data_IF_194781641959
#
_entry.id   IF_194781641959
#
_cell.length_a   1.000
_cell.length_b   1.000
_cell.length_c   1.000
_cell.angle_alpha   90.00
_cell.angle_beta   90.00
_cell.angle_gamma   90.00
#
_symmetry.space_group_name_H-M   'P 1'
#
loop_
_entity.id
_entity.type
_entity.pdbx_description
1 polymer ?
#
# COMPACT_ATOMS: atom_id res chain seq x y z
N UNK A 1 26.49 -12.23 10.51
CA UNK A 1 26.82 -11.49 9.83
C UNK A 1 25.48 -9.82 10.12
N UNK A 2 26.52 -8.70 9.97
CA UNK A 2 25.64 -8.14 10.73
C UNK A 2 24.89 -7.53 9.66
N UNK A 3 23.60 -7.04 9.81
CA UNK A 3 22.77 -6.79 8.93
C UNK A 3 22.67 -5.11 8.20
N UNK A 4 22.81 -4.89 7.08
CA UNK A 4 23.20 -3.75 6.87
C UNK A 4 22.28 -2.93 7.26
N UNK A 5 23.06 -1.57 7.68
CA UNK A 5 22.45 -0.39 8.23
C UNK A 5 22.00 0.39 7.40
N UNK A 6 20.39 0.28 6.99
CA UNK A 6 19.65 1.21 5.83
C UNK A 6 19.43 2.75 6.75
N UNK A 7 19.61 3.90 5.33
CA UNK A 7 19.30 5.20 5.80
C UNK A 7 17.78 5.13 6.62
N UNK A 8 17.59 5.41 7.66
CA UNK A 8 16.05 5.44 8.13
C UNK A 8 15.30 6.72 6.90
N UNK A 9 13.90 6.64 6.72
CA UNK A 9 12.90 6.77 5.72
C UNK A 9 13.18 8.54 6.41
N UNK A 10 12.67 9.40 5.22
CA UNK A 10 12.63 10.73 5.62
C UNK A 10 11.51 11.33 5.09
N UNK A 11 10.76 11.92 5.12
CA UNK A 11 9.91 13.15 4.72
C UNK A 11 10.16 14.41 4.23
N UNK A 12 9.36 15.07 3.62
CA UNK A 12 9.60 16.54 2.73
C UNK A 12 8.83 17.25 3.50
N UNK A 13 7.64 16.90 3.77
CA UNK A 13 6.62 17.44 4.77
C UNK A 13 6.82 17.22 6.27
N UNK A 14 6.99 18.47 6.67
CA UNK A 14 7.61 18.41 8.12
C UNK A 14 6.53 18.78 9.38
N UNK A 15 5.36 18.13 8.67
CA UNK A 15 4.05 17.85 9.80
C UNK A 15 4.16 15.85 9.78
N UNK A 16 4.98 15.67 9.47
CA UNK A 16 5.01 14.47 9.65
C UNK A 16 6.70 13.54 9.92
N UNK A 17 6.08 12.66 10.00
CA UNK A 17 7.33 11.58 10.84
C UNK A 17 7.08 9.91 10.28
N UNK A 18 7.85 9.34 10.08
CA UNK A 18 8.10 7.74 9.81
C UNK A 18 8.42 7.06 10.98
N UNK A 19 7.45 6.80 11.19
CA UNK A 19 7.79 5.71 12.55
C UNK A 19 8.08 4.46 11.99
N UNK A 20 9.32 3.22 12.19
CA UNK A 20 9.42 1.73 12.39
C UNK A 20 8.56 1.51 13.23
N UNK A 21 7.31 0.77 12.39
CA UNK A 21 6.16 0.59 13.28
C UNK A 21 6.40 -1.15 13.78
N UNK A 22 6.89 -2.33 12.57
CA UNK A 22 6.97 -3.33 13.27
C UNK A 22 8.29 -4.24 12.36
N UNK A 23 9.28 -5.04 12.80
CA UNK A 23 10.18 -5.19 12.27
C UNK A 23 10.73 -6.88 12.39
N UNK A 24 10.93 -7.19 11.84
CA UNK A 24 11.70 -8.48 12.03
C UNK A 24 11.07 -9.75 10.86
N UNK A 25 10.51 -9.09 9.48
CA UNK A 25 10.36 -10.21 8.90
C UNK A 25 11.53 -10.60 8.21
N UNK A 26 11.88 -11.56 8.13
CA UNK A 26 13.06 -12.70 7.64
C UNK A 26 12.91 -12.80 6.02
N UNK A 27 11.69 -13.25 5.27
CA UNK A 27 11.77 -13.81 4.02
C UNK A 27 10.97 -13.32 3.07
N UNK A 28 11.39 -11.71 3.13
CA UNK A 28 10.65 -11.05 2.09
C UNK A 28 9.19 -10.69 1.95
N UNK A 29 8.84 -9.82 3.26
CA UNK A 29 7.52 -9.28 3.15
C UNK A 29 7.34 -8.58 1.62
N UNK A 30 6.23 -8.75 1.21
CA UNK A 30 5.33 -8.47 -0.01
C UNK A 30 4.39 -7.30 -0.28
N UNK A 31 3.45 -7.99 0.62
CA UNK A 31 2.02 -6.79 1.04
C UNK A 31 1.51 -7.13 2.09
N UNK A 32 0.64 -6.42 2.49
CA UNK A 32 -0.11 -6.95 3.63
C UNK A 32 -1.68 -6.62 3.28
N UNK A 33 -2.62 -6.79 3.87
CA UNK A 33 -4.21 -6.36 4.18
C UNK A 33 -4.23 -6.25 5.48
N UNK A 34 -5.42 -5.46 6.53
CA UNK A 34 -5.97 -4.92 7.24
C UNK A 34 -7.06 -5.46 7.80
N UNK A 35 -7.47 -6.89 8.76
CA UNK A 35 -8.23 -7.17 9.34
C UNK A 35 -8.83 -6.52 10.85
N UNK A 36 -9.45 -5.91 10.73
CA UNK A 36 -9.65 -4.72 11.50
C UNK A 36 -8.45 -3.99 12.43
N UNK A 37 -8.27 -4.03 13.37
CA UNK A 37 -6.88 -3.43 13.55
C UNK A 37 -5.36 -4.52 13.28
N UNK A 38 -5.71 -6.00 13.53
CA UNK A 38 -4.76 -6.61 12.94
C UNK A 38 -3.82 -6.54 11.28
N UNK A 39 -3.01 -7.17 10.98
CA UNK A 39 -2.45 -7.17 10.08
C UNK A 39 -1.74 -8.44 9.54
N UNK A 40 -2.40 -8.71 8.62
CA UNK A 40 -1.67 -10.05 7.65
C UNK A 40 -0.65 -9.67 6.53
N UNK A 41 0.19 -9.95 6.51
CA UNK A 41 1.07 -9.84 6.25
C UNK A 41 2.27 -11.02 5.69
N UNK A 42 2.17 -11.12 3.38
CA UNK A 42 2.89 -12.12 3.46
C UNK A 42 4.56 -12.32 3.34
N UNK A 43 4.81 -13.12 3.49
CA UNK A 43 6.20 -13.68 3.89
C UNK A 43 6.43 -14.27 2.08
N UNK A 44 7.04 -13.78 1.07
CA UNK A 44 7.58 -13.62 -0.21
C UNK A 44 8.00 -15.48 -0.48
N UNK A 45 9.06 -15.65 0.29
CA UNK A 45 10.32 -16.70 -0.16
C UNK A 45 9.99 -18.11 0.54
N UNK A 46 9.02 -18.09 1.51
CA UNK A 46 8.62 -19.28 2.34
C UNK A 46 7.28 -19.47 2.65
N UNK A 47 6.13 -18.69 1.91
CA UNK A 47 4.98 -19.19 1.71
C UNK A 47 3.79 -18.95 2.68
N UNK A 48 4.31 -17.95 3.82
CA UNK A 48 3.98 -17.78 5.01
C UNK A 48 3.04 -16.57 5.30
N UNK A 49 1.70 -16.68 5.89
CA UNK A 49 1.13 -15.16 6.20
C UNK A 49 1.48 -14.90 7.67
N UNK A 50 1.98 -13.55 8.02
CA UNK A 50 2.57 -13.52 9.41
C UNK A 50 1.47 -12.53 9.74
N UNK A 51 0.95 -12.47 11.05
CA UNK A 51 0.13 -11.63 11.71
C UNK A 51 1.12 -10.56 12.90
N UNK A 52 0.40 -9.39 12.10
CA UNK A 52 1.10 -8.05 13.78
C UNK A 52 -0.06 -7.68 14.25
N UNK A 53 -0.27 -8.30 15.83
CA UNK A 53 -1.23 -8.27 16.54
C UNK A 53 -0.82 -6.88 17.69
N UNK A 54 -1.73 -5.65 17.58
CA UNK A 54 -1.18 -4.46 18.71
C UNK A 54 0.05 -4.38 18.26
N UNK A 55 0.62 -4.09 16.98
CA UNK A 55 1.61 -3.67 16.96
C UNK A 55 2.84 -4.81 17.21
N UNK A 56 2.94 -5.97 17.31
CA UNK A 56 3.59 -6.92 17.48
C UNK A 56 3.46 -8.14 16.77
N UNK A 57 4.70 -8.53 15.84
CA UNK A 57 4.86 -9.28 15.15
C UNK A 57 4.79 -10.45 15.81
N UNK A 58 3.63 -11.61 15.56
CA UNK A 58 3.58 -13.00 16.03
C UNK A 58 4.18 -14.37 15.44
N UNK A 59 5.09 -14.50 16.83
CA UNK A 59 5.64 -15.48 16.88
C UNK A 59 5.31 -16.76 15.14
N UNK A 60 4.62 -17.34 15.49
CA UNK A 60 3.35 -17.63 14.87
C UNK A 60 2.77 -17.49 13.64
N UNK A 61 3.12 -17.88 12.40
CA UNK A 61 2.50 -17.37 11.63
C UNK A 61 1.13 -18.30 11.19
N UNK A 62 -0.32 -17.83 10.37
CA UNK A 62 -1.77 -17.77 10.74
C UNK A 62 -1.56 -19.04 9.36
N UNK A 63 -0.60 -18.90 8.23
CA UNK A 63 -0.94 -20.10 7.28
C UNK A 63 0.82 -20.39 6.93
N UNK A 64 0.98 -21.36 6.10
CA UNK A 64 2.29 -21.97 6.05
C UNK A 64 2.09 -23.01 4.73
N UNK A 65 2.36 -22.17 3.53
CA UNK A 65 2.12 -23.19 2.52
C UNK A 65 3.37 -23.15 1.85
N UNK A 66 3.49 -24.29 0.78
CA UNK A 66 4.27 -24.39 -0.25
C UNK A 66 4.61 -23.71 -1.29
N UNK A 67 5.45 -22.66 -1.53
CA UNK A 67 5.68 -21.63 -2.05
C UNK A 67 7.04 -22.31 -3.47
N UNK A 68 6.84 -21.88 -5.12
CA UNK A 68 8.29 -21.52 -5.72
C UNK A 68 8.55 -20.18 -6.16
N UNK A 69 9.29 -19.63 -5.22
CA UNK A 69 9.68 -18.68 -4.95
C UNK A 69 11.03 -17.56 -6.01
N UNK A 70 11.21 -18.48 -6.92
CA UNK A 70 11.92 -18.45 -8.09
C UNK A 70 11.73 -17.32 -9.14
N UNK A 71 12.58 -16.39 -9.31
CA UNK A 71 11.75 -14.63 -10.11
C UNK A 71 11.34 -14.25 -9.13
N UNK A 72 9.92 -13.85 -9.71
CA UNK A 72 9.14 -12.78 -8.86
C UNK A 72 7.76 -13.74 -8.74
N UNK A 73 8.13 -15.33 -8.77
CA UNK A 73 7.34 -16.22 -7.55
C UNK A 73 7.34 -15.99 -6.39
N UNK A 74 5.97 -16.92 -6.08
CA UNK A 74 6.38 -16.99 -4.29
C UNK A 74 4.88 -16.32 -3.92
N UNK A 75 4.64 -16.18 -2.32
CA UNK A 75 3.23 -15.19 -1.96
C UNK A 75 3.21 -14.11 -2.59
N UNK A 76 2.34 -13.40 -3.33
CA UNK A 76 2.04 -11.79 -4.13
C UNK A 76 1.43 -11.44 -3.40
N UNK A 77 -0.16 -11.95 -3.46
CA UNK A 77 -1.00 -11.45 -3.18
C UNK A 77 -2.15 -11.52 -2.01
N UNK A 78 -2.84 -10.27 -1.57
CA UNK A 78 -3.79 -10.67 -0.32
C UNK A 78 -4.53 -9.74 -0.79
N UNK A 79 -6.15 -10.30 -0.23
CA UNK A 79 -7.33 -8.89 -0.26
C UNK A 79 -7.92 -9.67 0.93
N UNK A 80 -9.04 -8.51 1.22
CA UNK A 80 -9.99 -9.17 2.41
C UNK A 80 -11.26 -8.71 1.96
N UNK A 81 -12.48 -9.96 2.55
CA UNK A 81 -13.63 -9.21 1.78
C UNK A 81 -14.62 -10.03 3.23
N UNK A 82 -15.15 -9.26 4.49
CA UNK A 82 -15.55 -9.91 5.32
C UNK A 82 -14.65 -10.90 5.95
N UNK A 83 -15.09 -11.83 6.52
CA UNK A 83 -14.09 -12.86 7.02
C UNK A 83 -13.34 -13.77 5.83
N UNK A 84 -13.14 -13.70 4.59
CA UNK A 84 -12.87 -14.31 3.60
C UNK A 84 -11.56 -13.70 3.23
N UNK A 85 -10.52 -14.18 3.60
CA UNK A 85 -8.96 -13.60 2.62
C UNK A 85 -8.59 -14.24 1.46
N UNK A 86 -8.21 -14.33 0.20
CA UNK A 86 -8.00 -13.97 -0.79
C UNK A 86 -6.21 -14.07 -0.88
N UNK A 87 -5.79 -15.11 -1.24
CA UNK A 87 -4.51 -15.05 -1.54
C UNK A 87 -4.14 -15.80 -3.10
N UNK A 88 -3.33 -14.79 -3.46
CA UNK A 88 -2.44 -15.73 -4.65
C UNK A 88 -1.11 -15.68 -4.80
N UNK A 89 -0.77 -17.05 -5.22
CA UNK A 89 0.91 -16.99 -5.04
C UNK A 89 1.33 -18.51 -6.05
N UNK A 90 2.65 -18.67 -6.30
CA UNK A 90 2.89 -19.62 -7.27
C UNK A 90 3.06 -21.37 -5.96
N UNK A 91 2.31 -22.34 -6.55
CA UNK A 91 2.11 -23.57 -5.60
C UNK A 91 3.48 -24.19 -5.61
N UNK A 92 3.53 -25.14 -4.69
CA UNK A 92 4.83 -26.00 -5.08
C UNK A 92 4.42 -27.18 -4.35
N UNK A 93 5.18 -28.54 -4.58
CA UNK A 93 5.05 -29.83 -3.67
C UNK A 93 5.73 -29.51 -2.56
N UNK A 94 6.80 -28.69 -2.66
CA UNK A 94 7.55 -28.00 -0.95
C UNK A 94 8.05 -27.06 -1.57
N UNK A 95 8.05 -26.32 -0.11
CA UNK A 95 9.26 -25.38 -0.30
C UNK A 95 10.42 -25.07 -1.10
N UNK A 96 10.32 -23.94 -2.50
CA UNK A 96 11.17 -23.53 -2.90
C UNK A 96 11.24 -25.28 -4.07
N UNK A 97 10.26 -25.65 -4.46
CA UNK A 97 10.42 -27.06 -5.56
C UNK A 97 9.84 -26.64 -6.56
N UNK A 98 9.98 -27.47 -7.08
CA UNK A 98 9.21 -27.11 -8.93
C UNK A 98 7.39 -26.14 -8.92
N UNK A 99 7.78 -25.18 -9.49
CA UNK A 99 6.08 -24.81 -9.76
C UNK A 99 4.55 -26.05 -10.02
N UNK A 100 3.99 -25.81 -9.32
CA UNK A 100 2.59 -26.71 -9.82
C UNK A 100 2.28 -26.03 -10.45
N UNK A 101 1.75 -24.78 -10.07
CA UNK A 101 0.74 -23.40 -10.90
C UNK A 101 0.69 -22.47 -9.78
N UNK A 102 -0.07 -21.14 -10.56
CA UNK A 102 0.23 -19.89 -10.15
C UNK A 102 -1.50 -20.20 -9.65
N UNK A 103 -1.83 -20.01 -8.05
CA UNK A 103 -3.41 -20.25 -7.71
C UNK A 103 -3.67 -18.91 -7.11
N UNK A 104 -4.96 -18.55 -6.91
CA UNK A 104 -6.10 -17.81 -6.53
C UNK A 104 -6.41 -18.88 -5.14
N UNK A 105 -6.75 -18.40 -4.28
CA UNK A 105 -7.04 -19.77 -2.90
C UNK A 105 -7.97 -18.52 -1.98
N UNK A 106 -9.10 -19.13 -1.26
CA UNK A 106 -9.86 -18.05 -0.70
C UNK A 106 -9.45 -18.93 0.70
N UNK A 107 -9.61 -18.75 2.20
CA UNK A 107 -9.70 -19.01 3.16
C UNK A 107 -10.70 -18.40 4.04
N UNK A 108 -11.19 -18.61 5.42
CA UNK A 108 -11.63 -18.20 6.07
C UNK A 108 -10.76 -17.68 7.43
N UNK A 109 -10.74 -16.64 8.08
CA UNK A 109 -10.39 -16.16 8.78
C UNK A 109 -11.08 -16.70 10.07
N UNK A 110 -10.45 -17.17 11.35
CA UNK A 110 -10.82 -17.57 12.55
C UNK A 110 -10.32 -16.58 13.92
N UNK A 111 -9.67 -15.31 13.22
CA UNK A 111 -8.71 -14.98 14.39
C UNK A 111 -7.23 -15.24 14.99
N UNK A 112 -7.13 -16.22 14.45
CA UNK A 112 -6.15 -16.83 14.41
C UNK A 112 -4.87 -17.95 13.07
N UNK A 113 -5.95 -18.10 12.43
CA UNK A 113 -5.44 -18.93 11.28
C UNK A 113 -6.19 -18.71 10.41
N UNK A 114 -5.46 -19.20 9.21
CA UNK A 114 -6.51 -19.10 7.95
C UNK A 114 -6.97 -20.59 7.76
N UNK A 115 -8.32 -20.76 7.73
CA UNK A 115 -8.57 -22.16 7.23
C UNK A 115 -9.25 -22.31 6.83
N UNK A 116 -10.11 -23.88 6.02
CA UNK A 116 -11.20 -24.06 4.74
C UNK A 116 -10.79 -23.47 3.07
N UNK A 117 -9.50 -23.38 3.42
CA UNK A 117 -8.82 -23.36 2.07
C UNK A 117 -9.89 -23.67 0.75
N UNK A 118 -9.80 -23.02 0.08
CA UNK A 118 -10.78 -23.10 -1.25
C UNK A 118 -10.05 -22.92 -2.62
N UNK A 119 -9.97 -23.41 -3.77
CA UNK A 119 -9.39 -23.05 -4.58
C UNK A 119 -10.81 -22.18 -5.66
N UNK A 120 -9.96 -20.82 -6.00
CA UNK A 120 -10.67 -20.13 -6.52
C UNK A 120 -10.62 -20.27 -8.06
N UNK A 121 -9.00 -20.37 -8.14
CA UNK A 121 -8.74 -20.08 -9.74
C UNK A 121 -7.29 -20.67 -10.06
N UNK A 122 -7.01 -21.62 -10.77
CA UNK A 122 -6.19 -21.86 -11.41
C UNK A 122 -5.67 -21.30 -12.86
N UNK A 123 -4.24 -20.51 -12.80
CA UNK A 123 -3.77 -19.68 -13.68
C UNK A 123 -2.58 -20.45 -14.26
N UNK A 124 -2.29 -20.02 -15.80
CA UNK A 124 -1.15 -20.86 -16.32
C UNK A 124 -0.01 -20.79 -15.90
N UNK A 125 0.57 -21.77 -15.62
CA UNK A 125 2.23 -21.96 -15.15
C UNK A 125 3.00 -21.47 -16.28
N UNK A 126 3.55 -20.13 -16.07
CA UNK A 126 4.38 -19.74 -17.12
C UNK A 126 5.99 -19.30 -16.46
N UNK A 127 6.54 -18.37 -17.12
CA UNK A 127 7.57 -17.96 -16.83
C UNK A 127 8.19 -17.28 -15.06
N UNK A 128 8.80 -17.03 -14.84
CA UNK A 128 8.99 -17.19 -13.64
C UNK A 128 9.02 -14.97 -13.47
N UNK A 129 9.10 -14.85 -14.23
CA UNK A 129 8.88 -12.94 -14.29
C UNK A 129 7.24 -12.39 -14.91
N UNK A 130 7.13 -11.18 -14.36
CA UNK A 130 6.04 -10.43 -14.82
C UNK A 130 4.85 -11.15 -14.35
N UNK A 131 4.98 -11.23 -12.25
CA UNK A 131 3.38 -12.29 -12.60
C UNK A 131 2.29 -11.60 -11.73
N UNK A 132 2.69 -10.28 -11.51
CA UNK A 132 1.83 -9.40 -11.11
C UNK A 132 1.34 -9.91 -9.46
N UNK A 133 0.67 -9.86 -8.92
CA UNK A 133 0.15 -10.15 -7.63
C UNK A 133 -0.54 -9.18 -7.18
N UNK A 134 -1.05 -7.96 -7.51
CA UNK A 134 -1.65 -7.28 -6.38
C UNK A 134 -2.85 -7.52 -6.67
N UNK A 135 -3.77 -7.51 -5.92
CA UNK A 135 -4.85 -7.90 -5.24
C UNK A 135 -5.50 -6.65 -4.77
N UNK A 136 -7.04 -5.93 -4.96
CA UNK A 136 -7.75 -5.32 -4.63
C UNK A 136 -9.33 -5.80 -3.78
N UNK A 137 -10.02 -5.56 -3.45
CA UNK A 137 -11.28 -5.66 -3.09
C UNK A 137 -12.01 -3.91 -2.94
N UNK A 138 -13.05 -3.77 -4.29
CA UNK A 138 -13.85 -2.98 -4.72
C UNK A 138 -14.81 -1.98 -3.57
N UNK A 139 -15.24 -1.19 -3.93
CA UNK A 139 -16.26 -0.56 -2.91
C UNK A 139 -17.64 -1.45 -2.96
N UNK A 140 -18.09 -2.32 -4.00
CA UNK A 140 -18.85 -3.24 -4.29
C UNK A 140 -18.65 -4.46 -3.75
N UNK A 141 -17.62 -4.80 -3.15
CA UNK A 141 -17.52 -6.09 -2.33
C UNK A 141 -16.36 -6.95 -3.73
N UNK A 142 -15.69 -6.63 -4.80
CA UNK A 142 -15.34 -7.73 -6.04
C UNK A 142 -14.63 -7.56 -5.76
N UNK A 143 -13.79 -9.02 -5.93
CA UNK A 143 -11.75 -8.98 -5.64
C UNK A 143 -11.54 -9.16 -7.17
N UNK A 144 -10.27 -8.11 -7.21
CA UNK A 144 -9.65 -8.33 -8.37
C UNK A 144 -8.37 -8.61 -8.14
N UNK A 145 -7.41 -9.18 -9.18
CA UNK A 145 -5.51 -9.65 -8.95
C UNK A 145 -5.32 -9.12 -10.17
N UNK A 146 -4.35 -8.17 -10.66
CA UNK A 146 -3.45 -8.59 -11.82
C UNK A 146 -2.58 -9.35 -11.95
N UNK A 147 -2.81 -10.28 -12.97
CA UNK A 147 -1.80 -10.92 -13.79
C UNK A 147 -0.75 -10.10 -14.99
N UNK A 148 0.35 -10.16 -14.64
CA UNK A 148 1.00 -9.79 -15.93
C UNK A 148 1.46 -10.75 -17.02
N UNK A 149 2.02 -10.23 -17.93
CA UNK A 149 2.34 -10.94 -19.43
C UNK A 149 3.09 -12.73 -18.78
N UNK A 150 3.50 -12.57 -18.25
CA UNK A 150 4.62 -13.71 -17.16
C UNK A 150 5.68 -13.65 -18.18
N UNK A 151 6.02 -12.98 -18.54
CA UNK A 151 7.61 -12.70 -19.46
C UNK A 151 7.14 -12.94 -21.42
N UNK A 152 6.08 -13.14 -21.64
CA UNK A 152 5.58 -13.55 -22.86
C UNK A 152 5.29 -12.35 -24.09
N UNK A 153 5.93 -11.32 -23.56
CA UNK A 153 6.11 -9.77 -24.54
C UNK A 153 4.63 -9.84 -24.93
N UNK A 154 3.10 -9.84 -23.92
CA UNK A 154 2.20 -9.34 -24.41
C UNK A 154 1.45 -10.49 -25.50
N UNK A 155 1.89 -12.04 -25.89
CA UNK A 155 2.03 -12.63 -27.06
C UNK A 155 0.42 -13.25 -27.26
N UNK A 156 -0.04 -13.08 -25.94
CA UNK A 156 -1.25 -14.18 -25.47
C UNK A 156 -2.63 -12.93 -25.31
N UNK A 157 -2.11 -11.76 -25.19
CA UNK A 157 -3.75 -10.75 -25.11
C UNK A 157 -3.91 -9.68 -26.25
N UNK A 158 -2.67 -9.24 -26.49
CA UNK A 158 -2.49 -8.08 -27.50
C UNK A 158 -2.19 -8.57 -28.80
N UNK A 159 -1.61 -9.79 -28.93
CA UNK A 159 -1.39 -10.27 -30.67
C UNK A 159 -2.61 -11.30 -30.92
N UNK A 160 -3.61 -10.84 -30.01
CA UNK A 160 -5.31 -11.79 -30.59
C UNK A 160 -5.25 -13.15 -31.84
N UNK A 161 -4.38 -14.10 -31.25
CA UNK A 161 -3.90 -15.15 -32.03
C UNK A 161 -4.42 -16.23 -31.25
N UNK A 162 -5.39 -16.28 -30.43
CA UNK A 162 -5.50 -17.21 -29.77
C UNK A 162 -7.09 -16.75 -28.68
N UNK A 163 -7.32 -17.97 -27.92
CA UNK A 163 -8.31 -17.45 -26.69
C UNK A 163 -7.48 -16.64 -25.55
N UNK A 164 -8.12 -15.65 -24.66
CA UNK A 164 -7.68 -15.39 -23.85
C UNK A 164 -6.87 -16.41 -22.76
N UNK A 165 -6.35 -16.03 -21.93
CA UNK A 165 -5.71 -17.37 -21.02
C UNK A 165 -5.06 -17.04 -19.49
N UNK A 166 -5.50 -15.17 -19.13
CA UNK A 166 -5.76 -15.43 -17.93
C UNK A 166 -4.06 -14.35 -17.58
N UNK A 167 -3.74 -14.04 -18.65
CA UNK A 167 -2.53 -13.18 -18.62
C UNK A 167 -2.17 -11.96 -19.30
N UNK A 168 -2.17 -10.60 -18.64
CA UNK A 168 -1.78 -9.61 -19.42
C UNK A 168 -2.70 -8.92 -18.91
N UNK A 169 -3.25 -9.06 -17.90
CA UNK A 169 -5.09 -8.89 -17.80
C UNK A 169 -5.01 -8.54 -16.06
N UNK A 170 -6.17 -7.68 -15.91
CA UNK A 170 -7.13 -7.26 -14.67
C UNK A 170 -8.47 -8.01 -14.15
N UNK A 171 -8.12 -9.31 -13.58
CA UNK A 171 -8.70 -10.35 -13.62
C UNK A 171 -9.88 -9.58 -12.76
N UNK A 172 -11.18 -10.03 -12.50
CA UNK A 172 -12.62 -10.39 -11.38
C UNK A 172 -12.52 -11.34 -10.78
N UNK A 173 -12.12 -11.44 -9.56
CA UNK A 173 -12.17 -13.20 -9.30
C UNK A 173 -13.55 -13.52 -8.73
N UNK A 174 -13.80 -12.64 -7.75
CA UNK A 174 -14.73 -12.88 -6.58
C UNK A 174 -15.75 -11.91 -6.49
N UNK A 175 -16.98 -12.12 -7.56
CA UNK A 175 -17.64 -13.24 -8.19
C UNK A 175 -17.10 -12.72 -9.64
N UNK A 176 -16.77 -13.97 -10.16
CA UNK A 176 -16.17 -14.63 -11.50
C UNK A 176 -16.53 -13.29 -12.60
N UNK A 177 -16.24 -12.91 -13.33
CA UNK A 177 -16.44 -11.55 -14.26
C UNK A 177 -15.53 -11.74 -15.85
N UNK A 178 -15.96 -10.46 -16.08
CA UNK A 178 -14.87 -10.94 -17.49
C UNK A 178 -13.20 -9.79 -16.99
N UNK A 179 -12.54 -9.66 -17.64
CA UNK A 179 -11.61 -8.81 -17.50
C UNK A 179 -11.81 -7.56 -17.26
N UNK A 180 -11.27 -7.22 -16.51
CA UNK A 180 -11.64 -5.75 -16.58
C UNK A 180 -10.65 -4.46 -16.90
N UNK A 181 -9.27 -5.08 -17.24
CA UNK A 181 -8.18 -4.67 -18.07
C UNK A 181 -7.62 -5.61 -18.84
N UNK A 182 -6.96 -5.37 -19.66
CA UNK A 182 -6.05 -6.20 -20.90
C UNK A 182 -4.73 -5.05 -20.85
N UNK A 183 -3.63 -6.18 -21.30
CA UNK A 183 -2.69 -5.42 -21.89
C UNK A 183 -1.32 -5.19 -20.72
N UNK A 184 -1.64 -5.78 -19.54
CA UNK A 184 -0.89 -5.38 -18.77
C UNK A 184 0.23 -5.98 -18.56
N UNK A 185 1.57 -5.31 -18.79
CA UNK A 185 2.67 -6.13 -18.89
C UNK A 185 3.09 -6.49 -17.23
N UNK A 186 3.47 -5.35 -16.29
CA UNK A 186 3.30 -6.65 -15.31
C UNK A 186 3.18 -5.16 -13.76
N UNK A 187 2.17 -4.96 -12.89
CA UNK A 187 2.08 -4.89 -12.02
C UNK A 187 2.00 -5.34 -11.00
N UNK A 188 2.42 -4.19 -9.79
CA UNK A 188 2.28 -4.40 -8.63
C UNK A 188 1.81 -3.99 -7.15
N UNK A 189 0.87 -2.76 -7.73
CA UNK A 189 -0.15 -2.29 -7.58
C UNK A 189 -1.48 -2.29 -7.92
N UNK A 190 -2.35 -2.24 -6.88
CA UNK A 190 -3.70 -1.69 -7.31
C UNK A 190 -3.98 -0.65 -5.96
N UNK A 191 -5.07 0.10 -6.47
CA UNK A 191 -5.86 1.20 -5.29
C UNK A 191 -7.61 1.33 -6.28
N UNK A 192 -8.04 1.20 -4.80
CA UNK A 192 -9.68 2.14 -5.45
C UNK A 192 -9.49 3.58 -5.03
N UNK A 193 -9.89 4.21 -5.99
CA UNK A 193 -10.47 5.70 -5.82
C UNK A 193 -11.71 5.71 -4.71
N UNK A 194 -11.19 6.41 -3.71
CA UNK A 194 -12.47 6.25 -2.89
C UNK A 194 -13.63 7.38 -3.38
N UNK A 195 -13.21 8.08 -4.04
CA UNK A 195 -14.55 9.06 -4.85
C UNK A 195 -14.97 8.79 -6.09
N UNK A 196 -14.50 7.86 -6.71
CA UNK A 196 -15.06 7.17 -8.04
C UNK A 196 -15.36 6.09 -8.45
N UNK A 197 -14.56 4.79 -6.97
CA UNK A 197 -14.55 3.31 -7.51
C UNK A 197 -13.73 2.93 -8.59
N UNK A 198 -13.06 4.04 -9.09
CA UNK A 198 -12.63 3.46 -9.95
C UNK A 198 -11.19 2.51 -9.92
N UNK A 199 -10.13 2.10 -10.61
CA UNK A 199 -9.17 1.27 -10.45
C UNK A 199 -8.21 2.01 -10.97
N UNK A 200 -6.87 2.22 -10.04
CA UNK A 200 -6.01 2.51 -10.75
C UNK A 200 -4.50 1.33 -10.35
N UNK A 201 -3.61 1.78 -11.10
CA UNK A 201 -2.68 0.59 -11.33
C UNK A 201 -1.57 1.20 -11.75
N UNK A 202 -0.03 0.40 -11.03
CA UNK A 202 1.18 0.86 -11.70
C UNK A 202 1.37 -0.52 -12.45
N UNK A 203 2.66 -0.18 -12.96
CA UNK A 203 2.93 -0.82 -14.72
C UNK A 203 4.38 -0.30 -14.81
N UNK A 204 5.63 -1.69 -14.35
CA UNK A 204 6.36 -1.64 -14.86
C UNK A 204 6.73 -1.59 -16.24
N UNK A 205 7.62 -1.19 -16.95
CA UNK A 205 8.05 -1.12 -18.25
C UNK A 205 9.22 -1.94 -18.26
N UNK A 206 9.57 -2.35 -19.59
CA UNK A 206 10.86 -3.24 -20.50
C UNK A 206 11.87 -2.44 -19.83
N UNK A 207 12.27 -1.08 -20.81
CA UNK A 207 13.40 -0.80 -20.82
C UNK A 207 13.30 0.95 -20.02
N UNK A 208 12.25 1.15 -20.59
CA UNK A 208 11.73 2.72 -20.64
C UNK A 208 10.45 3.09 -20.52
N UNK A 209 9.72 3.30 -19.55
CA UNK A 209 8.73 4.31 -19.39
C UNK A 209 7.76 3.07 -18.12
N UNK A 210 7.57 3.37 -16.94
CA UNK A 210 6.91 2.83 -15.86
C UNK A 210 5.48 4.25 -15.91
N UNK A 211 4.38 3.08 -15.48
CA UNK A 211 3.57 4.16 -15.61
C UNK A 211 2.45 3.99 -14.29
N UNK A 212 1.47 5.27 -14.15
CA UNK A 212 0.28 5.09 -13.53
C UNK A 212 -0.51 5.50 -14.49
N UNK A 213 -1.62 4.36 -14.07
CA UNK A 213 -3.14 4.41 -15.03
C UNK A 213 -4.04 4.09 -14.44
N UNK A 214 -5.43 4.79 -15.12
CA UNK A 214 -6.85 4.85 -14.93
C UNK A 214 -6.68 3.64 -15.43
N UNK A 215 -6.81 2.80 -14.38
CA UNK A 215 -7.47 1.54 -14.90
C UNK A 215 -8.89 1.00 -14.93
N UNK A 216 -9.89 1.76 -15.72
CA UNK A 216 -11.18 1.71 -16.28
C UNK A 216 -11.65 0.67 -16.91
N UNK A 217 -13.22 -0.09 -16.59
CA UNK A 217 -13.46 -1.01 -16.97
C UNK A 217 -13.64 -1.09 -18.12
N UNK A 218 -13.04 -2.45 -18.80
CA UNK A 218 -12.36 -2.38 -20.51
C UNK A 218 -11.28 -1.96 -21.03
N UNK A 219 -10.09 -1.02 -19.83
CA UNK A 219 -9.05 -0.50 -20.14
C UNK A 219 -8.18 -1.48 -21.26
N UNK A 220 -7.51 -1.34 -22.29
CA UNK A 220 -6.16 -1.76 -22.82
C UNK A 220 -5.06 -0.89 -22.30
N UNK A 221 -3.79 -1.35 -21.44
CA UNK A 221 -2.91 -0.81 -21.45
C UNK A 221 -1.57 -0.71 -22.75
N UNK A 222 -2.02 -1.30 -23.68
CA UNK A 222 -1.26 -1.58 -24.89
C UNK A 222 0.16 -2.01 -24.60
N UNK A 223 0.38 -2.57 -23.87
CA UNK A 223 1.54 -4.06 -24.16
C UNK A 223 1.35 -5.01 -24.87
N UNK A 224 2.20 -5.20 -26.00
CA UNK A 224 3.56 -4.94 -25.85
C UNK A 224 3.87 -3.52 -27.14
N UNK A 225 3.25 -3.20 -27.42
CA UNK A 225 3.03 -2.22 -28.75
C UNK A 225 3.71 -0.79 -28.22
N UNK A 226 2.76 -0.64 -26.48
CA UNK A 226 2.73 0.71 -26.27
C UNK A 226 3.60 0.61 -24.70
N UNK A 227 3.94 1.54 -24.25
CA UNK A 227 4.82 1.55 -23.29
C UNK A 227 5.09 2.83 -22.91
N UNK A 228 4.68 4.03 -21.93
CA UNK A 228 4.32 5.48 -21.77
C UNK A 228 3.75 6.02 -22.95
N UNK A 229 3.79 7.29 -22.84
CA UNK A 229 2.77 8.02 -23.98
C UNK A 229 3.09 7.66 -25.33
N UNK A 230 2.12 7.03 -26.00
CA UNK A 230 1.59 6.40 -27.35
C UNK A 230 2.01 7.86 -28.51
N UNK A 231 2.42 7.00 -29.54
CA UNK A 231 2.29 7.78 -30.71
C UNK A 231 1.50 7.27 -31.72
N UNK A 232 1.52 8.31 -33.27
CA UNK A 232 0.38 7.52 -34.09
C UNK A 232 0.78 6.45 -34.43
N UNK A 233 2.63 5.87 -34.33
CA UNK A 233 2.91 4.45 -35.32
C UNK A 233 2.53 3.89 -34.47
N UNK A 234 2.80 3.71 -33.19
CA UNK A 234 1.97 2.97 -32.13
C UNK A 234 0.76 2.23 -32.19
N UNK A 235 -0.33 3.33 -32.08
CA UNK A 235 -1.50 3.36 -32.18
C UNK A 235 -1.98 2.64 -33.25
N UNK A 236 -1.42 2.85 -34.32
CA UNK A 236 -1.54 1.95 -36.13
C UNK A 236 -1.55 1.05 -35.83
N UNK A 237 -0.67 0.66 -34.87
CA UNK A 237 0.01 -1.11 -34.71
C UNK A 237 -0.64 -1.89 -33.57
N UNK A 238 -1.53 -0.93 -32.86
CA UNK A 238 -2.27 -1.87 -31.43
C UNK A 238 -3.10 -2.50 -32.14
N UNK A 239 -3.30 -4.28 -31.54
CA UNK A 239 -4.60 -4.88 -31.49
C UNK A 239 -5.40 -4.44 -31.44
N UNK A 240 -6.77 -4.25 -32.09
CA UNK A 240 -8.01 -4.01 -31.65
C UNK A 240 -8.93 -4.89 -30.69
N UNK A 241 -9.01 -5.01 -29.86
CA UNK A 241 -9.96 -5.96 -28.91
C UNK A 241 -11.35 -5.31 -28.59
N UNK A 242 -12.49 -6.40 -29.34
CA UNK A 242 -13.28 -5.86 -28.89
C UNK A 242 -14.04 -5.78 -27.35
N UNK A 243 -14.50 -4.53 -27.62
CA UNK A 243 -14.93 -3.82 -25.76
C UNK A 243 -13.68 -3.00 -25.24
N UNK A 244 -12.65 -3.37 -25.75
CA UNK A 244 -11.53 -3.00 -24.87
C UNK A 244 -11.13 -1.50 -25.80
N UNK A 245 -10.34 -0.69 -24.85
CA UNK A 245 -10.18 0.75 -25.43
C UNK A 245 -8.69 1.02 -24.85
N UNK A 246 -7.61 1.60 -26.00
CA UNK A 246 -6.93 1.79 -25.12
C UNK A 246 -6.63 3.35 -24.65
N UNK A 247 -6.06 4.13 -23.62
CA UNK A 247 -5.63 4.97 -22.76
C UNK A 247 -4.32 5.34 -22.65
N UNK A 248 -3.21 6.59 -22.90
CA UNK A 248 -2.36 6.78 -22.36
C UNK A 248 -2.20 6.24 -21.43
N UNK A 249 -0.87 6.51 -20.80
CA UNK A 249 -1.09 6.76 -19.08
C UNK A 249 -1.44 7.81 -18.14
N UNK A 250 -2.30 7.89 -17.33
CA UNK A 250 -1.77 9.49 -16.39
C UNK A 250 -0.74 9.95 -15.67
N UNK A 251 0.52 9.09 -15.92
CA UNK A 251 1.73 9.27 -15.47
C UNK A 251 2.96 8.60 -15.99
N UNK A 252 3.84 8.87 -16.62
CA UNK A 252 4.67 8.61 -17.16
C UNK A 252 6.35 8.60 -16.28
N UNK A 253 7.51 7.97 -15.95
CA UNK A 253 8.52 8.19 -15.55
C UNK A 253 9.41 7.47 -16.45
N UNK A 254 10.13 8.22 -17.63
CA UNK A 254 10.72 7.36 -19.05
C UNK A 254 11.73 6.81 -18.56
N UNK A 255 12.59 7.10 -17.35
CA UNK A 255 13.81 6.44 -16.76
C UNK A 255 12.88 5.49 -15.71
N UNK A 256 12.81 4.38 -15.66
CA UNK A 256 12.06 3.30 -15.35
C UNK A 256 12.54 2.94 -13.44
N UNK A 257 11.47 3.27 -12.60
CA UNK A 257 11.88 3.78 -10.99
C UNK A 257 10.91 2.13 -10.50
N UNK A 258 10.64 1.51 -11.05
CA UNK A 258 9.73 0.00 -10.97
C UNK A 258 8.89 0.49 -9.76
N UNK A 259 8.13 1.40 -9.98
CA UNK A 259 6.74 1.75 -9.50
C UNK A 259 5.78 0.16 -8.85
N UNK A 260 5.66 -0.18 -7.63
CA UNK A 260 4.69 -1.06 -6.81
C UNK A 260 3.64 -0.34 -6.21
N UNK A 261 3.59 -0.83 -5.01
CA UNK A 261 2.01 -0.30 -4.22
C UNK A 261 1.90 0.92 -4.60
N UNK A 262 0.02 1.40 -4.72
CA UNK A 262 -0.08 2.62 -4.60
C UNK A 262 -1.60 2.57 -3.57
N UNK A 263 -1.19 3.54 -2.90
CA UNK A 263 -3.02 3.71 -2.04
C UNK A 263 -3.08 5.21 -2.30
N UNK A 264 -4.95 5.48 -2.11
CA UNK A 264 -5.14 6.78 -1.76
C UNK A 264 -5.67 7.00 -0.26
N UNK A 265 -5.38 8.22 0.37
CA UNK A 265 -5.67 8.37 1.28
C UNK A 265 -6.44 9.06 1.59
N UNK A 266 -7.89 8.77 2.95
CA UNK A 266 -9.07 9.69 2.73
C UNK A 266 -9.51 9.74 4.42
N UNK A 267 -8.36 10.65 5.05
CA UNK A 267 -8.93 10.44 6.16
C UNK A 267 -7.88 11.80 7.46
N UNK A 268 -8.58 12.02 8.09
CA UNK A 268 -8.68 13.48 9.27
C UNK A 268 -7.07 13.49 9.40
N UNK A 269 -6.28 12.41 9.87
CA UNK A 269 -4.79 12.87 9.70
C UNK A 269 -3.78 13.63 8.61
N UNK A 270 -4.74 13.05 7.40
CA UNK A 270 -3.85 13.80 6.42
C UNK A 270 -4.95 14.61 5.61
N UNK A 271 -5.60 15.10 6.18
CA UNK A 271 -6.93 16.14 5.91
C UNK A 271 -6.25 16.86 4.46
N UNK A 272 -4.98 17.67 4.92
CA UNK A 272 -4.24 18.64 3.91
C UNK A 272 -4.05 17.58 2.46
N UNK A 273 -3.53 16.06 2.32
CA UNK A 273 -3.57 15.77 1.23
C UNK A 273 -4.92 14.39 0.66
N UNK A 274 -5.94 14.92 1.57
CA UNK A 274 -7.53 14.01 1.53
C UNK A 274 -7.49 13.57 -0.30
N UNK A 275 -7.99 12.50 -0.66
CA UNK A 275 -7.66 11.59 -1.70
C UNK A 275 -6.73 11.94 -2.45
N UNK A 276 -5.47 12.27 -2.50
CA UNK A 276 -4.04 12.65 -3.39
C UNK A 276 -3.95 10.17 -3.28
N UNK A 277 -2.95 10.52 -4.46
CA UNK A 277 -3.04 9.29 -4.54
C UNK A 277 -1.03 9.12 -3.97
N UNK A 278 -0.65 8.41 -3.14
CA UNK A 278 0.44 7.70 -2.70
C UNK A 278 0.55 6.48 -3.50
N UNK A 279 2.17 6.75 -4.30
CA UNK A 279 2.99 5.72 -4.86
C UNK A 279 4.55 4.88 -4.52
N UNK A 280 4.92 3.80 -3.86
CA UNK A 280 5.66 3.70 -4.06
C UNK A 280 7.31 2.90 -5.41
N UNK A 281 8.43 2.83 -4.95
CA UNK A 281 8.90 2.30 -5.95
C UNK A 281 9.94 1.78 -5.20
N UNK A 282 10.44 0.44 -5.90
CA UNK A 282 11.68 -0.48 -5.53
C UNK A 282 13.00 -0.49 -5.65
N UNK A 283 13.19 1.07 -7.33
CA UNK A 283 14.81 0.93 -7.27
C UNK A 283 15.35 2.29 -6.37
N UNK A 284 14.20 3.26 -6.30
CA UNK A 284 14.90 4.38 -5.32
C UNK A 284 14.78 4.67 -3.94
N UNK A 285 13.64 3.70 -3.34
CA UNK A 285 12.83 3.89 -2.07
C UNK A 285 12.03 4.70 -2.17
N UNK A 286 11.74 5.70 -3.29
CA UNK A 286 10.64 6.95 -2.87
C UNK A 286 9.08 6.26 -2.67
N UNK A 287 8.64 7.11 -1.68
CA UNK A 287 7.34 7.74 -2.05
C UNK A 287 6.47 9.01 -2.61
N UNK A 288 6.21 8.73 -3.76
CA UNK A 288 5.72 9.69 -4.82
C UNK A 288 4.05 10.31 -4.12
N UNK A 289 3.79 11.59 -4.30
CA UNK A 289 2.05 12.05 -4.11
C UNK A 289 1.94 12.38 -5.32
N UNK A 290 0.81 12.17 -5.57
CA UNK A 290 0.08 12.63 -6.59
C UNK A 290 -1.03 13.18 -6.27
N UNK A 291 -1.54 14.29 -6.28
CA UNK A 291 -2.64 15.86 -6.53
C UNK A 291 -3.39 15.24 -8.12
N UNK A 292 -4.49 14.68 -7.38
CA UNK A 292 -5.08 14.60 -8.78
C UNK A 292 -6.20 15.88 -8.83
N UNK A 293 -6.71 15.79 -10.18
CA UNK A 293 -7.38 16.93 -10.52
C UNK A 293 -8.87 17.06 -10.18
N UNK A 294 -9.60 17.90 -10.71
CA UNK A 294 -11.10 17.75 -10.21
C UNK A 294 -12.00 17.21 -11.13
N UNK A 295 -11.60 16.16 -12.50
CA UNK A 295 -12.55 15.11 -12.71
C UNK A 295 -11.51 13.72 -12.37
N UNK A 296 -11.03 14.01 -11.86
CA UNK A 296 -9.65 12.92 -11.00
C UNK A 296 -9.40 11.50 -12.04
N UNK A 297 -9.11 12.17 -13.00
CA UNK A 297 -8.91 11.72 -14.82
C UNK A 297 -7.08 11.78 -14.68
N UNK A 298 -6.88 12.88 -13.92
CA UNK A 298 -5.44 12.85 -14.58
C UNK A 298 -4.76 13.52 -12.98
N UNK A 299 -3.42 14.05 -13.01
CA UNK A 299 -2.74 14.94 -11.94
C UNK A 299 -2.45 16.40 -11.87
N UNK A 300 -2.29 17.20 -11.24
CA UNK A 300 -2.09 18.85 -11.43
C UNK A 300 -0.62 18.94 -11.00
N UNK A 301 -0.01 19.22 -11.48
CA UNK A 301 1.24 19.87 -11.53
C UNK A 301 1.61 21.24 -11.49
N UNK A 302 2.48 21.67 -10.86
CA UNK A 302 2.95 23.54 -10.40
C UNK A 302 4.14 23.38 -11.82
N UNK A 303 5.48 21.88 -11.67
CA UNK A 303 6.43 22.36 -12.34
C UNK A 303 5.92 21.88 -13.90
N UNK A 304 6.78 23.34 -14.47
CA UNK A 304 6.55 22.82 -15.84
C UNK A 304 7.19 21.54 -16.51
N UNK A 305 8.22 21.31 -15.89
CA UNK A 305 8.84 19.43 -15.85
C UNK A 305 7.73 18.18 -16.35
N UNK A 306 6.87 18.44 -15.48
CA UNK A 306 6.04 17.31 -15.17
C UNK A 306 4.37 17.72 -16.15
N UNK A 307 4.46 18.85 -16.93
CA UNK A 307 3.15 19.44 -17.50
C UNK A 307 2.58 18.32 -18.37
N UNK A 308 3.41 17.62 -19.32
CA UNK A 308 3.49 16.87 -20.15
C UNK A 308 2.64 15.36 -19.55
N UNK A 309 2.67 15.12 -18.14
CA UNK A 309 2.43 14.06 -16.95
C UNK A 309 3.65 12.72 -17.39
N UNK A 310 4.86 13.26 -17.88
CA UNK A 310 6.23 12.65 -17.75
C UNK A 310 7.41 13.29 -16.95
N UNK A 311 7.54 12.26 -15.96
CA UNK A 311 8.93 12.45 -15.79
C UNK A 311 10.10 12.17 -16.99
N UNK A 312 10.60 13.34 -17.55
CA UNK A 312 12.09 13.04 -18.59
C UNK A 312 12.74 12.68 -17.97
N UNK A 313 13.84 12.20 -18.69
CA UNK A 313 14.98 11.51 -17.98
C UNK A 313 15.88 13.19 -18.03
N UNK A 314 16.59 13.26 -16.59
CA UNK A 314 17.23 14.58 -16.34
C UNK A 314 16.01 15.68 -16.10
N UNK A 315 15.07 15.49 -16.00
CA UNK A 315 14.04 16.55 -15.26
C UNK A 315 13.97 16.32 -13.65
N UNK A 316 13.48 17.10 -12.83
CA UNK A 316 13.33 17.36 -11.87
C UNK A 316 12.09 16.45 -11.60
N UNK A 317 12.06 15.57 -10.59
CA UNK A 317 10.27 15.03 -9.76
C UNK A 317 10.44 15.45 -8.08
N UNK A 318 10.99 16.36 -7.66
CA UNK A 318 10.96 17.00 -6.54
C UNK A 318 9.19 17.23 -6.08
N UNK A 319 8.53 17.96 -7.03
CA UNK A 319 7.79 17.80 -6.76
C UNK A 319 6.49 16.92 -5.78
N UNK A 320 6.97 15.88 -6.76
CA UNK A 320 6.21 14.77 -6.70
C UNK A 320 6.86 13.59 -5.25
N UNK A 321 7.80 14.07 -5.46
CA UNK A 321 8.68 13.06 -4.13
C UNK A 321 8.25 13.41 -2.87
N UNK A 322 7.59 12.57 -2.04
CA UNK A 322 6.71 12.75 -0.58
C UNK A 322 8.02 12.53 0.54
N UNK A 323 8.45 11.09 0.47
CA UNK A 323 9.41 10.64 1.05
C UNK A 323 10.46 10.15 0.23
N UNK A 324 11.91 9.76 1.17
CA UNK A 324 12.53 8.84 0.75
C UNK A 324 13.31 7.93 1.52
N UNK A 325 14.11 6.60 1.16
CA UNK A 325 14.98 6.37 1.81
C UNK A 325 14.02 4.82 2.34
N UNK A 326 13.13 4.14 1.89
CA UNK A 326 11.84 3.11 2.11
C UNK A 326 12.68 1.72 1.29
N UNK A 327 13.62 1.82 1.22
CA UNK A 327 14.58 0.93 0.37
C UNK A 327 13.40 0.21 -0.96
N UNK A 328 13.39 -1.11 -1.42
CA UNK A 328 12.84 -1.53 -1.95
C UNK A 328 11.69 -1.48 -1.04
N UNK A 329 10.46 -0.47 -1.15
CA UNK A 329 9.20 -0.37 -0.93
C UNK A 329 8.00 -1.24 -1.67
N UNK A 330 7.29 -2.12 -1.28
CA UNK A 330 6.15 -3.18 -2.17
C UNK A 330 4.73 -2.97 -1.61
N UNK A 331 4.59 -2.23 -1.01
CA UNK A 331 2.94 -2.03 -0.73
C UNK A 331 2.89 -0.77 0.38
N UNK A 332 1.69 -0.15 0.23
CA UNK A 332 1.56 0.67 1.15
C UNK A 332 -0.15 0.77 0.95
N UNK A 333 -0.76 0.63 2.63
CA UNK A 333 -1.97 0.49 2.85
C UNK A 333 -2.31 2.39 3.51
N UNK A 334 -3.81 2.43 3.48
CA UNK A 334 -4.22 2.91 4.40
C UNK A 334 -4.69 2.14 5.29
N UNK A 335 -4.40 2.46 6.77
CA UNK A 335 -4.74 1.84 7.87
C UNK A 335 -6.36 2.06 8.48
N UNK A 336 -6.89 1.30 9.52
CA UNK A 336 -8.65 1.62 10.16
C UNK A 336 -7.90 2.94 11.02
N UNK A 337 -7.05 2.79 11.80
CA UNK A 337 -6.47 4.63 12.35
C UNK A 337 -6.29 5.61 10.95
N UNK A 338 -6.47 5.41 9.86
CA UNK A 338 -6.09 6.49 8.84
C UNK A 338 -4.95 7.39 8.63
N UNK A 339 -4.05 6.02 8.88
CA UNK A 339 -2.48 6.47 8.58
C UNK A 339 -1.65 5.54 8.15
N UNK A 340 -0.50 5.89 7.11
CA UNK A 340 0.03 5.24 5.99
C UNK A 340 0.62 4.13 6.24
N UNK A 341 1.15 3.06 5.72
CA UNK A 341 1.34 1.90 6.54
C UNK A 341 2.05 1.26 5.00
N UNK A 342 3.57 0.86 4.86
CA UNK A 342 4.42 0.71 4.19
C UNK A 342 5.56 -0.18 4.33
N UNK A 343 5.09 -1.51 3.65
CA UNK A 343 6.11 -2.90 3.43
C UNK A 343 7.47 -2.43 2.60
N UNK A 344 8.41 -2.45 3.21
CA UNK A 344 9.93 -2.63 3.02
C UNK A 344 10.29 -3.46 2.80
N UNK A 345 10.23 -4.54 1.35
CA UNK A 345 10.53 -6.21 1.97
C UNK A 345 12.05 -6.02 1.61
N UNK A 346 12.88 -4.87 1.23
CA UNK A 346 14.50 -5.05 1.71
C UNK A 346 14.90 -4.70 3.09
N UNK A 347 14.49 -4.04 3.98
CA UNK A 347 14.45 -3.63 5.29
C UNK A 347 13.58 -4.52 6.14
N UNK A 348 12.77 -5.73 5.77
CA UNK A 348 12.37 -6.57 6.17
C UNK A 348 11.48 -5.80 7.46
N UNK A 349 10.20 -4.82 6.96
CA UNK A 349 10.27 -3.69 8.39
C UNK A 349 9.03 -3.19 7.16
N UNK A 350 7.92 -2.70 8.35
CA UNK A 350 6.73 -1.73 8.15
C UNK A 350 6.86 -0.82 9.01
N UNK A 351 7.08 0.06 8.17
CA UNK A 351 7.38 1.44 8.16
C UNK A 351 5.33 2.47 8.33
N UNK A 352 5.12 3.43 9.01
CA UNK A 352 4.06 3.98 9.44
C UNK A 352 4.58 5.57 9.47
N UNK A 353 3.65 6.06 8.52
CA UNK A 353 3.75 7.38 8.44
C UNK A 353 2.25 8.21 9.33
N UNK A 354 2.92 9.14 10.16
CA UNK A 354 2.05 9.75 11.36
C UNK A 354 2.55 11.34 11.37
N UNK A 355 0.81 11.84 11.77
CA UNK A 355 1.36 13.22 11.96
C UNK A 355 2.60 13.46 13.25
N UNK A 356 3.19 14.88 13.16
CA UNK A 356 4.39 14.98 14.33
C UNK A 356 3.38 15.28 15.64
N UNK A 357 2.18 15.87 15.35
CA UNK A 357 0.66 16.07 16.46
C UNK A 357 0.90 14.54 17.83
N UNK A 358 0.57 13.47 16.91
CA UNK A 358 0.42 11.92 17.21
C UNK A 358 1.66 11.43 17.97
N UNK A 359 2.93 12.09 17.53
CA UNK A 359 3.94 11.67 18.38
C UNK A 359 4.02 11.43 20.16
N UNK A 360 4.75 10.74 20.44
CA UNK A 360 4.52 10.72 22.27
C UNK A 360 5.25 11.68 22.47
N UNK A 361 6.50 12.81 22.36
CA UNK A 361 6.45 13.76 22.46
C UNK A 361 5.68 14.87 22.79
N UNK A 362 4.70 15.19 21.23
CA UNK A 362 3.45 16.14 21.62
C UNK A 362 2.31 15.66 22.76
N UNK A 363 2.18 14.06 22.89
CA UNK A 363 1.29 13.70 23.89
C UNK A 363 1.98 13.74 25.63
N UNK A 364 3.23 14.19 25.63
CA UNK A 364 3.92 14.30 26.53
C UNK A 364 3.89 16.04 27.33
N UNK A 365 3.81 16.76 26.10
CA UNK A 365 3.71 18.23 26.39
C UNK A 365 2.48 18.59 26.65
N UNK A 366 1.55 17.75 26.22
CA UNK A 366 -0.13 18.38 26.65
C UNK A 366 -0.80 17.61 27.97
N UNK A 367 -0.14 16.32 27.98
CA UNK A 367 -0.48 15.69 29.56
C UNK A 367 0.58 16.52 30.32
N UNK A 368 2.11 17.41 30.45
CA UNK A 368 2.88 18.62 31.10
C UNK A 368 2.17 19.06 31.39
N UNK A 369 1.59 19.74 30.69
CA UNK A 369 0.74 21.43 30.64
C UNK A 369 -0.64 21.32 31.40
N UNK A 370 -1.76 19.56 31.48
CA UNK A 370 -2.38 19.31 31.86
C UNK A 370 -1.54 19.56 33.71
N UNK A 371 -1.17 18.92 33.71
CA UNK A 371 -0.33 18.02 35.58
C UNK A 371 0.24 19.39 35.57
N UNK A 372 0.27 20.60 35.04
CA UNK A 372 0.75 22.16 35.55
C UNK A 372 -0.38 22.78 36.50
N UNK A 373 -1.40 22.88 35.64
CA UNK A 373 -3.00 22.96 35.47
C UNK A 373 -3.44 22.89 36.48
N UNK A 374 -3.71 21.26 37.11
CA UNK A 374 -4.38 20.25 38.01
C UNK A 374 -3.59 20.99 39.46
N UNK A 375 -1.87 20.97 39.23
CA UNK A 375 -1.14 21.20 40.01
C UNK A 375 -1.72 22.40 40.87
N UNK A 376 -1.57 23.66 39.51
CA UNK A 376 -2.16 25.35 40.27
C UNK A 376 -3.59 25.00 40.62
N UNK A 377 -4.28 24.36 40.58
CA UNK A 377 -5.37 24.92 40.76
C UNK A 377 -5.40 23.84 42.72
N UNK A 378 -5.15 22.66 42.87
CA UNK A 378 -4.39 22.44 43.78
C UNK A 378 -3.89 23.00 44.87
N UNK A 379 -3.16 23.99 44.50
CA UNK A 379 -2.25 24.54 45.64
C UNK A 379 -3.31 25.76 45.76
N UNK A 380 -3.74 26.17 44.79
CA UNK A 380 -5.01 27.11 45.34
C UNK A 380 -6.29 27.42 46.07
N UNK A 381 -6.80 25.70 45.91
CA UNK A 381 -7.46 25.18 47.01
C UNK A 381 -6.92 24.96 48.27
N UNK A 382 -5.77 24.53 48.28
CA UNK A 382 -5.03 24.16 49.84
C UNK A 382 -4.32 25.15 50.14
N UNK A 383 -4.53 26.43 49.62
CA UNK A 383 -3.81 28.22 50.26
C UNK A 383 -5.20 28.91 50.89
N UNK A 384 -6.30 28.35 49.76
CA UNK A 384 -7.69 28.78 50.10
C UNK A 384 -8.25 28.25 51.58
N UNK A 385 -8.11 27.32 51.75
CA UNK A 385 -8.18 25.93 53.17
C UNK A 385 -7.47 27.14 54.45
N UNK A 386 -6.27 26.90 54.25
CA UNK A 386 -5.40 27.45 55.03
C UNK A 386 -5.77 28.94 55.22
N UNK A 387 -6.35 29.92 54.99
CA UNK A 387 -6.58 30.70 54.75
C UNK A 387 -8.02 31.23 55.76
N UNK A 388 -9.02 30.18 55.30
CA UNK A 388 -10.21 30.00 56.33
C UNK A 388 -9.79 29.31 57.67
N UNK A 389 -9.22 28.35 57.87
CA UNK A 389 -8.55 28.02 59.03
C UNK A 389 -7.99 28.44 60.24
N UNK A 390 -7.18 29.81 59.28
CA UNK A 390 -6.46 30.73 59.69
C UNK A 390 -7.57 32.00 60.58
N UNK A 391 -8.62 32.46 59.90
CA UNK A 391 -9.85 33.27 60.59
C UNK A 391 -10.46 32.43 60.87
N UNK A 392 -10.61 31.39 61.30
CA UNK A 392 -11.78 30.63 62.25
C UNK A 392 -10.77 29.91 63.54
N UNK A 393 -9.60 29.83 63.79
CA UNK A 393 -8.69 30.11 64.54
C UNK A 393 -8.54 31.78 65.59
N UNK A 394 -8.70 32.82 64.24
CA UNK A 394 -8.67 34.41 65.10
C UNK A 394 -10.43 34.64 65.72
N UNK A 395 -11.35 33.98 65.13
CA UNK A 395 -12.69 33.94 66.02
C UNK A 395 -12.63 33.22 67.09
N UNK A 396 -12.02 31.94 67.04
CA UNK A 396 -12.29 30.98 68.31
C UNK A 396 -11.19 31.57 69.11
N UNK A 397 -10.20 32.26 69.45
CA UNK A 397 -9.27 33.24 70.57
C UNK A 397 -10.11 34.21 70.70
N UNK A 398 -11.13 35.09 69.98
CA UNK A 398 -12.01 36.45 71.31
C UNK A 398 -13.11 35.83 71.37
N UNK A 399 -13.30 34.71 71.54
CA UNK A 399 -14.32 34.55 72.52
C UNK A 399 -14.10 33.58 73.97
N UNK A 400 -12.86 34.12 74.62
CA UNK A 400 -12.36 33.49 75.73
C UNK A 400 -12.87 34.33 76.41
N UNK A 401 -13.79 34.31 77.69
CA UNK A 401 -13.93 34.93 78.24
C UNK A 401 -12.27 35.01 79.93
N UNK A 402 -12.09 36.09 80.06
CA UNK A 402 -11.01 36.51 81.39
C UNK A 402 -11.71 35.35 82.62
N UNK A 403 -10.58 34.20 83.06
CA UNK A 403 -10.82 33.99 84.21
C UNK A 403 -10.38 34.76 85.22
#
# INVERSE_FOLDING_TARGET
MIPPVYAEPVLRDDDFVVQKFVSGFCCGPTTMAFEGEDILVLERFDGKVRLVRDGILQEKPVLDENVNSSGEQGMLGITIVGTKVYLYFTESEYDGGPPISKRVYSYDWNEDELVNKTLIKDLPQTRTYHNGGAMITDLNGFVYLVVGDTGRYGMLQNHSQGEPNDTSVILRIAPPGPYYAMGIRNSFGLAVDPVTGELWDTENGDNNFDEINLAQSNFNSGWDVIMGPSNATQLAKLPGYPGYVYHDPQFSWENVVAPTGLTFINSEPFEKYRTDLFVLDCIYGNLYRFELDQNRDGFVFSSPHLSDNVANVGESMEEIIFGTGFGCATDIEAGPDGLLYIVSHSHGTIYRIIPKSMTSESIIDVNSAGVQYALYIAYAVIAAAAVSIAIFRKRLIKHVPPV
#
